data_IF_325384832965
#
_entry.id   IF_325384832965
#
_cell.length_a   1.000
_cell.length_b   1.000
_cell.length_c   1.000
_cell.angle_alpha   90.00
_cell.angle_beta   90.00
_cell.angle_gamma   90.00
#
_symmetry.space_group_name_H-M   'P 1'
#
loop_
_entity.id
_entity.type
_entity.pdbx_description
1 polymer ?
#
# COMPACT_ATOMS: atom_id res chain seq x y z
N UNK A 1 3.22 -27.19 -10.80
CA UNK A 1 3.97 -25.74 -10.87
C UNK A 1 3.03 -24.77 -11.87
N UNK A 2 3.06 -25.49 -12.97
CA UNK A 2 2.19 -24.51 -14.01
C UNK A 2 0.64 -24.68 -13.29
N UNK A 3 0.27 -24.99 -12.95
CA UNK A 3 -1.03 -24.89 -12.30
C UNK A 3 -1.19 -24.03 -11.56
N UNK A 4 -0.64 -23.73 -10.76
CA UNK A 4 -0.25 -23.01 -9.46
C UNK A 4 -0.01 -21.45 -10.13
N UNK A 5 0.54 -21.32 -11.16
CA UNK A 5 0.78 -20.32 -12.15
C UNK A 5 -0.71 -19.76 -12.50
N UNK A 6 -1.27 -20.58 -13.77
CA UNK A 6 -2.86 -20.29 -13.96
C UNK A 6 -3.58 -20.04 -13.08
N UNK A 7 -3.91 -20.33 -11.99
CA UNK A 7 -4.97 -19.96 -10.93
C UNK A 7 -4.16 -18.46 -10.24
N UNK A 8 -2.80 -18.53 -10.09
CA UNK A 8 -2.50 -16.84 -9.97
C UNK A 8 -2.52 -16.01 -10.48
N UNK A 9 -2.62 -16.30 -12.40
CA UNK A 9 -2.69 -15.76 -13.60
C UNK A 9 -4.32 -15.00 -13.41
N UNK A 10 -5.08 -16.19 -13.28
CA UNK A 10 -6.66 -15.40 -13.05
C UNK A 10 -6.95 -15.28 -12.46
N UNK A 11 -6.67 -15.32 -10.99
CA UNK A 11 -6.96 -14.28 -9.76
C UNK A 11 -6.20 -12.73 -9.82
N UNK A 12 -5.09 -12.72 -10.61
CA UNK A 12 -4.38 -11.43 -11.09
C UNK A 12 -5.42 -11.04 -11.88
N UNK A 13 -6.18 -11.13 -12.81
CA UNK A 13 -7.27 -10.51 -13.97
C UNK A 13 -8.39 -10.77 -13.29
N UNK A 14 -8.45 -11.20 -12.37
CA UNK A 14 -10.00 -10.98 -11.97
C UNK A 14 -9.79 -9.84 -10.60
N UNK A 15 -8.73 -9.31 -9.45
CA UNK A 15 -8.09 -8.42 -9.13
C UNK A 15 -8.27 -7.38 -10.43
N UNK A 16 -7.03 -7.32 -11.20
CA UNK A 16 -7.32 -6.45 -12.30
C UNK A 16 -8.52 -5.41 -12.62
N UNK A 17 -9.31 -6.55 -12.73
CA UNK A 17 -10.92 -6.11 -13.55
C UNK A 17 -11.12 -5.29 -12.25
N UNK A 18 -11.57 -5.76 -10.44
CA UNK A 18 -11.86 -4.76 -9.84
C UNK A 18 -11.58 -4.17 -9.50
N UNK A 19 -10.04 -3.63 -9.11
CA UNK A 19 -9.37 -2.38 -9.75
C UNK A 19 -9.50 -1.21 -10.39
N UNK A 20 -10.08 -1.92 -11.42
CA UNK A 20 -10.17 -0.76 -13.14
C UNK A 20 -12.15 -0.37 -12.48
N UNK A 21 -12.88 -1.60 -12.12
CA UNK A 21 -14.33 -1.04 -11.80
C UNK A 21 -13.93 0.10 -11.26
N UNK A 22 -15.00 1.31 -11.48
CA UNK A 22 -15.19 2.32 -10.81
C UNK A 22 -15.73 2.14 -9.67
N UNK A 23 -16.21 2.75 -8.25
CA UNK A 23 -16.46 2.13 -6.81
C UNK A 23 -18.16 2.69 -7.56
N UNK A 24 -18.79 2.53 -7.83
CA UNK A 24 -19.94 2.64 -8.53
C UNK A 24 -21.11 1.56 -7.56
N UNK A 25 -21.07 1.67 -6.55
CA UNK A 25 -21.29 0.65 -5.44
C UNK A 25 -21.79 0.96 -3.75
N UNK A 26 -21.59 2.55 -3.69
CA UNK A 26 -22.07 2.87 -2.43
C UNK A 26 -23.46 3.87 -3.04
N UNK A 27 -24.42 3.35 -3.24
CA UNK A 27 -25.48 4.24 -3.51
C UNK A 27 -26.37 4.62 -2.32
N UNK A 28 -25.57 4.93 -1.77
CA UNK A 28 -26.23 5.35 0.25
C UNK A 28 -25.66 6.40 0.76
N UNK A 29 -24.18 6.79 0.32
CA UNK A 29 -23.69 8.43 0.94
C UNK A 29 -24.09 8.94 -0.39
N UNK A 30 -24.88 10.23 -0.45
CA UNK A 30 -24.69 11.35 -1.03
C UNK A 30 -23.14 12.18 -0.84
N UNK A 31 -22.82 12.11 -2.30
CA UNK A 31 -21.25 12.96 -2.75
C UNK A 31 -21.52 14.53 -1.70
N UNK A 32 -22.51 15.08 -1.51
CA UNK A 32 -22.96 15.69 -0.25
C UNK A 32 -22.55 15.29 1.06
N UNK A 33 -22.89 14.02 1.39
CA UNK A 33 -22.26 13.54 2.86
C UNK A 33 -20.74 13.22 3.13
N UNK A 34 -19.95 12.61 1.60
CA UNK A 34 -18.91 12.37 1.59
C UNK A 34 -18.13 13.90 1.33
N UNK A 35 -18.69 14.68 0.86
CA UNK A 35 -17.72 15.79 1.17
C UNK A 35 -17.75 16.58 2.39
N UNK A 36 -18.92 16.32 3.60
CA UNK A 36 -18.99 16.81 4.96
C UNK A 36 -17.84 16.28 5.99
N UNK A 37 -18.36 14.71 5.36
CA UNK A 37 -17.23 14.36 5.95
C UNK A 37 -15.55 14.78 5.79
N UNK A 38 -15.25 15.19 4.64
CA UNK A 38 -14.18 15.81 3.96
C UNK A 38 -13.59 17.28 4.82
N UNK A 39 -15.14 17.78 4.80
CA UNK A 39 -15.00 18.78 5.77
C UNK A 39 -14.98 19.04 6.96
N UNK A 40 -15.24 17.96 7.65
CA UNK A 40 -14.77 17.81 9.47
C UNK A 40 -13.75 17.21 9.90
N UNK A 41 -12.67 17.27 8.98
CA UNK A 41 -11.72 16.65 9.82
C UNK A 41 -10.64 18.02 10.23
N UNK A 42 -10.21 18.24 11.31
CA UNK A 42 -9.91 19.23 11.60
C UNK A 42 -8.37 19.46 10.67
N UNK A 43 -8.46 20.67 11.02
CA UNK A 43 -6.99 21.37 9.97
C UNK A 43 -5.78 20.98 10.72
N UNK A 44 -5.93 20.20 12.21
CA UNK A 44 -4.17 19.41 12.64
C UNK A 44 -4.37 18.21 12.66
N UNK A 45 -5.49 17.66 12.32
CA UNK A 45 -5.22 16.02 11.78
C UNK A 45 -4.66 16.20 10.35
N UNK A 46 -5.07 16.78 9.34
CA UNK A 46 -4.66 17.17 7.34
C UNK A 46 -3.11 17.45 7.76
N UNK A 47 -2.76 18.06 8.84
CA UNK A 47 -1.70 18.53 9.06
C UNK A 47 -0.39 17.47 9.50
N UNK A 48 -0.97 16.63 10.64
CA UNK A 48 -0.23 15.36 10.90
C UNK A 48 -0.07 14.58 9.48
N UNK A 49 -1.09 14.43 9.16
CA UNK A 49 -1.22 13.58 8.26
C UNK A 49 -0.39 13.52 7.41
N UNK A 50 -0.53 15.13 6.45
CA UNK A 50 0.27 15.60 5.30
C UNK A 50 2.04 15.32 5.68
N UNK A 51 2.17 15.69 6.94
CA UNK A 51 3.83 15.95 7.05
C UNK A 51 4.03 13.95 7.31
N UNK A 52 3.40 13.65 8.17
CA UNK A 52 3.49 11.93 7.95
C UNK A 52 3.89 11.32 6.72
N UNK A 53 2.57 11.47 5.62
CA UNK A 53 3.06 10.99 4.48
C UNK A 53 4.48 11.82 3.78
N UNK A 54 4.28 12.79 3.95
CA UNK A 54 5.92 13.15 3.35
C UNK A 54 7.39 13.03 3.81
N UNK A 55 7.18 12.74 5.11
CA UNK A 55 8.36 12.17 5.65
C UNK A 55 7.80 10.87 5.34
N UNK A 56 6.88 10.07 5.05
CA UNK A 56 7.26 8.53 4.79
C UNK A 56 7.87 8.21 3.26
N UNK A 57 6.84 8.90 1.88
CA UNK A 57 7.42 9.35 0.97
C UNK A 57 9.15 9.64 0.96
N UNK A 58 9.64 10.90 1.88
CA UNK A 58 11.62 10.40 1.88
C UNK A 58 12.22 9.39 2.61
N UNK A 59 11.65 9.07 3.78
CA UNK A 59 12.30 7.78 4.40
C UNK A 59 12.73 6.88 3.26
N UNK A 60 11.45 6.33 2.84
CA UNK A 60 11.14 5.55 1.61
C UNK A 60 12.34 5.39 0.77
N UNK A 61 12.22 6.90 -0.29
CA UNK A 61 13.42 7.21 -1.35
C UNK A 61 14.74 7.18 -0.61
N UNK A 62 14.96 7.50 0.90
CA UNK A 62 16.51 7.83 1.12
C UNK A 62 16.99 5.68 1.65
N UNK A 63 15.76 5.01 1.83
CA UNK A 63 16.30 4.09 1.86
C UNK A 63 16.08 3.67 3.51
N UNK A 64 16.11 4.21 4.38
CA UNK A 64 15.54 4.02 5.95
C UNK A 64 14.65 3.10 6.27
N UNK A 65 13.82 2.71 5.56
CA UNK A 65 12.91 1.27 6.16
C UNK A 65 13.57 0.07 5.21
N UNK A 66 14.58 0.19 4.59
CA UNK A 66 15.37 -0.94 4.52
C UNK A 66 15.76 -1.66 5.67
N UNK A 67 15.26 -3.12 5.86
CA UNK A 67 15.62 -3.97 6.87
C UNK A 67 17.15 -4.86 6.20
N UNK A 68 17.90 -5.11 7.24
CA UNK A 68 19.21 -6.02 6.92
C UNK A 68 18.48 -7.21 6.65
N UNK A 69 17.65 -7.49 6.48
CA UNK A 69 17.37 -9.43 6.29
C UNK A 69 17.84 -9.72 4.98
N UNK A 70 18.90 -10.50 4.89
CA UNK A 70 19.13 -11.48 3.69
C UNK A 70 18.16 -11.22 2.49
N UNK A 71 18.56 -11.01 1.16
CA UNK A 71 17.81 -11.48 0.46
C UNK A 71 17.34 -13.15 -0.06
N UNK A 72 16.23 -13.96 0.47
CA UNK A 72 15.35 -14.73 0.65
C UNK A 72 16.00 -15.56 -0.61
N UNK A 73 16.38 -16.88 -0.50
CA UNK A 73 16.82 -18.08 -1.05
C UNK A 73 16.44 -18.12 -2.93
N UNK A 74 17.75 -17.96 -3.65
CA UNK A 74 17.03 -17.99 -5.04
C UNK A 74 16.58 -19.17 -5.00
N UNK A 75 15.51 -19.59 -5.97
CA UNK A 75 15.31 -20.52 -6.47
C UNK A 75 13.77 -20.54 -6.06
N UNK A 76 12.61 -19.74 -4.90
CA UNK A 76 11.63 -20.14 -5.09
C UNK A 76 10.53 -20.25 -6.16
N UNK A 77 9.76 -21.05 -5.93
CA UNK A 77 8.52 -21.27 -6.90
C UNK A 77 7.76 -20.06 -6.22
N UNK A 78 6.85 -19.75 -7.41
CA UNK A 78 5.72 -18.05 -6.94
C UNK A 78 4.68 -18.95 -5.89
N UNK A 79 4.68 -20.11 -5.38
CA UNK A 79 3.88 -20.76 -4.75
C UNK A 79 4.52 -20.70 -2.91
N UNK A 80 5.88 -20.66 -3.36
CA UNK A 80 6.19 -20.39 -2.27
C UNK A 80 6.63 -19.14 -1.34
N UNK A 81 6.59 -18.53 -2.59
CA UNK A 81 6.97 -16.57 -2.82
C UNK A 81 5.51 -16.21 -1.97
N UNK A 82 4.10 -16.41 -2.47
CA UNK A 82 3.10 -16.13 -2.26
C UNK A 82 2.86 -17.15 -0.68
N UNK A 83 3.38 -18.13 -0.29
CA UNK A 83 2.90 -18.25 1.26
C UNK A 83 3.72 -17.50 2.11
N UNK A 84 5.05 -17.57 2.16
CA UNK A 84 5.78 -16.81 2.59
C UNK A 84 5.26 -15.56 3.09
N UNK A 85 4.93 -14.42 1.73
CA UNK A 85 4.17 -13.78 1.74
C UNK A 85 2.93 -13.61 2.53
N UNK A 86 2.17 -14.68 3.00
CA UNK A 86 1.34 -14.91 3.59
C UNK A 86 1.21 -14.74 5.19
N UNK A 87 2.75 -15.75 5.10
CA UNK A 87 3.07 -15.69 6.71
C UNK A 87 3.06 -14.48 7.36
N UNK A 88 3.93 -13.45 6.44
CA UNK A 88 4.35 -12.01 6.81
C UNK A 88 3.40 -11.55 7.01
N UNK A 89 2.49 -11.27 6.11
CA UNK A 89 0.57 -11.07 5.93
C UNK A 89 0.13 -11.02 7.55
N UNK A 90 0.44 -12.04 8.01
CA UNK A 90 -0.24 -12.44 9.03
C UNK A 90 0.52 -12.06 10.68
N UNK A 91 1.49 -11.62 10.65
CA UNK A 91 2.33 -11.15 11.52
C UNK A 91 1.76 -10.06 11.38
N UNK A 92 2.31 -8.51 10.08
CA UNK A 92 1.65 -7.64 9.94
C UNK A 92 0.26 -7.20 10.61
N UNK A 93 -0.17 -7.80 10.19
CA UNK A 93 -1.86 -7.80 10.36
C UNK A 93 -2.00 -7.88 12.13
N UNK A 94 -1.39 -8.73 12.82
CA UNK A 94 -1.48 -8.82 13.95
C UNK A 94 -0.94 -7.97 14.83
N UNK A 95 -0.10 -7.20 14.69
CA UNK A 95 0.78 -6.00 15.03
C UNK A 95 0.08 -4.82 15.12
N UNK A 96 -0.71 -4.76 13.87
CA UNK A 96 -1.47 -3.85 13.55
C UNK A 96 -2.81 -3.54 14.47
N UNK A 97 -3.09 -4.77 14.74
CA UNK A 97 -3.87 -5.15 16.24
C UNK A 97 -3.80 -4.87 17.80
N UNK A 98 -2.46 -5.28 18.03
CA UNK A 98 -1.84 -4.44 19.29
C UNK A 98 -1.89 -3.26 19.56
N UNK A 99 -1.65 -2.80 18.66
CA UNK A 99 -1.19 -0.89 18.84
C UNK A 99 -2.65 -0.52 18.65
N UNK A 100 -3.75 -0.86 18.09
CA UNK A 100 -5.11 -0.07 17.71
C UNK A 100 -6.00 -0.22 19.17
N UNK A 101 -5.64 -1.45 19.85
CA UNK A 101 -6.49 -2.09 21.87
C UNK A 101 -5.61 -1.21 22.51
N UNK A 102 -4.43 -1.11 22.45
CA UNK A 102 -3.73 -0.83 23.85
C UNK A 102 -4.00 0.93 24.69
N UNK A 103 -5.03 1.78 23.81
CA UNK A 103 -4.97 3.34 23.45
C UNK A 103 -6.64 3.75 23.87
N UNK A 104 -7.44 2.96 24.32
CA UNK A 104 -9.20 2.37 24.87
C UNK A 104 -8.67 3.50 26.10
N UNK A 105 -9.12 4.74 25.80
CA UNK A 105 -10.09 6.08 26.02
C UNK A 105 -9.13 7.29 26.32
N UNK A 106 -8.70 7.91 25.39
CA UNK A 106 -8.37 9.04 24.72
C UNK A 106 -8.68 9.85 23.77
N UNK A 107 -10.00 9.68 22.94
CA UNK A 107 -10.28 10.66 21.76
C UNK A 107 -9.62 9.86 20.83
N UNK A 108 -9.70 11.06 19.32
CA UNK A 108 -9.27 11.15 18.31
C UNK A 108 -7.48 11.82 18.10
N UNK A 109 -7.31 12.56 18.82
CA UNK A 109 -6.12 12.97 19.17
C UNK A 109 -5.06 12.36 19.62
N UNK A 110 -5.36 11.06 20.70
CA UNK A 110 -4.00 9.67 20.95
C UNK A 110 -3.53 9.06 19.55
N UNK A 111 -4.56 8.71 18.70
CA UNK A 111 -4.47 7.95 17.49
C UNK A 111 -3.79 8.51 16.10
N UNK A 112 -3.71 9.78 16.41
CA UNK A 112 -2.94 10.55 15.55
C UNK A 112 -1.65 10.52 15.76
N UNK A 113 -1.29 10.58 17.01
CA UNK A 113 0.34 10.29 17.51
C UNK A 113 0.82 9.18 16.78
N UNK A 114 0.32 7.91 16.63
CA UNK A 114 0.59 7.11 16.10
C UNK A 114 0.52 6.83 14.37
N UNK A 115 -0.13 7.68 13.92
CA UNK A 115 -0.26 7.54 12.99
C UNK A 115 0.64 7.40 11.37
N UNK A 116 2.19 8.16 11.83
CA UNK A 116 3.21 7.89 11.35
C UNK A 116 3.66 6.46 11.67
N UNK A 117 3.80 6.27 12.48
CA UNK A 117 4.13 4.51 12.96
C UNK A 117 3.09 3.51 12.25
N UNK A 118 2.25 3.87 11.76
CA UNK A 118 1.35 2.53 11.58
C UNK A 118 1.40 2.91 9.65
N UNK A 119 2.03 3.96 9.21
CA UNK A 119 2.61 4.55 7.93
C UNK A 119 3.92 3.45 7.63
N UNK A 120 4.93 3.78 8.56
CA UNK A 120 6.14 2.57 8.88
C UNK A 120 5.71 1.26 8.83
N UNK A 121 4.78 0.48 9.55
CA UNK A 121 5.08 -0.60 9.40
C UNK A 121 4.63 -1.09 8.29
N UNK A 122 3.43 -0.37 7.37
CA UNK A 122 2.99 -0.52 6.17
C UNK A 122 3.61 -0.72 5.11
N UNK A 123 4.77 0.58 5.42
CA UNK A 123 5.86 0.29 4.35
C UNK A 123 6.99 -1.03 4.58
N UNK A 124 7.27 -1.07 6.15
CA UNK A 124 8.01 -2.04 6.61
C UNK A 124 7.82 -3.49 5.96
N UNK A 125 6.69 -3.42 5.62
CA UNK A 125 5.80 -5.10 4.82
C UNK A 125 6.09 -4.74 3.92
N UNK A 126 5.84 -3.71 2.96
CA UNK A 126 6.15 -3.64 1.52
C UNK A 126 7.96 -4.11 0.96
N UNK A 127 8.67 -3.57 1.56
CA UNK A 127 10.03 -3.76 1.84
C UNK A 127 10.18 -5.89 2.18
N UNK A 128 9.16 -5.82 3.26
CA UNK A 128 9.87 -7.61 3.25
C UNK A 128 9.10 -8.37 2.02
N UNK A 129 7.89 -7.55 1.43
CA UNK A 129 7.28 -8.31 -0.11
C UNK A 129 7.90 -8.41 -1.18
N UNK A 130 8.95 -7.13 -1.12
CA UNK A 130 10.01 -6.84 -2.16
C UNK A 130 10.76 -8.16 -2.62
N UNK A 131 11.41 -7.92 -0.90
CA UNK A 131 12.44 -9.35 -0.60
C UNK A 131 12.17 -11.04 -0.88
N UNK A 132 9.98 -10.97 -0.51
CA UNK A 132 10.24 -12.04 -0.27
C UNK A 132 10.17 -12.73 -2.01
N UNK A 133 9.37 -11.70 -2.68
CA UNK A 133 9.17 -11.84 -4.31
C UNK A 133 10.64 -11.71 -4.92
N UNK A 134 11.73 -11.38 -4.80
CA UNK A 134 13.33 -11.67 -5.53
C UNK A 134 13.87 -10.47 -5.64
N UNK A 135 13.04 -9.37 -5.24
CA UNK A 135 13.42 -7.87 -5.70
C UNK A 135 13.59 -7.06 -4.67
N UNK A 136 15.44 -6.38 -5.28
CA UNK A 136 15.99 -5.50 -4.34
C UNK A 136 15.65 -3.90 -4.00
N UNK A 137 15.22 -3.76 -2.38
CA UNK A 137 14.92 -2.62 -2.51
C UNK A 137 15.73 -1.57 -1.56
N UNK A 138 16.85 -2.39 -1.91
CA UNK A 138 18.31 -1.55 -1.79
C UNK A 138 18.29 0.18 -3.53
N UNK A 139 17.49 -0.40 -4.51
CA UNK A 139 17.56 -0.27 -5.79
C UNK A 139 16.58 0.70 -5.37
N UNK A 140 17.05 2.41 -6.05
CA UNK A 140 15.81 3.53 -6.10
C UNK A 140 15.06 3.30 -6.97
N UNK A 141 14.78 2.16 -8.06
CA UNK A 141 13.73 1.84 -8.89
C UNK A 141 12.80 1.24 -8.21
N UNK A 142 13.03 0.06 -7.24
CA UNK A 142 12.79 -0.65 -6.17
C UNK A 142 11.70 0.23 -4.91
N UNK A 143 12.15 1.36 -4.39
CA UNK A 143 11.73 2.08 -3.79
C UNK A 143 10.43 2.95 -4.31
N UNK A 144 10.51 3.35 -5.17
CA UNK A 144 9.63 4.02 -6.10
C UNK A 144 8.40 2.99 -6.64
N UNK A 145 8.88 1.69 -6.83
CA UNK A 145 7.88 0.88 -6.79
C UNK A 145 6.71 0.70 -5.46
N UNK A 146 7.33 0.10 -4.90
CA UNK A 146 6.62 -0.07 -3.72
C UNK A 146 5.72 1.29 -3.12
N UNK A 147 6.08 2.87 -3.29
CA UNK A 147 5.67 3.66 -3.63
C UNK A 147 4.38 3.47 -4.59
N UNK A 148 4.37 3.18 -5.35
CA UNK A 148 3.28 3.20 -6.61
C UNK A 148 2.50 2.03 -5.75
N UNK A 149 2.94 1.09 -5.31
CA UNK A 149 1.87 -0.61 -4.96
C UNK A 149 1.24 0.07 -3.86
N UNK A 150 1.87 0.99 -2.47
CA UNK A 150 0.92 1.86 -1.48
C UNK A 150 0.18 2.89 -2.10
N UNK A 151 0.13 3.69 -3.02
CA UNK A 151 -0.60 4.48 -3.67
C UNK A 151 -1.46 3.89 -4.50
N UNK A 152 -1.35 2.37 -4.92
CA UNK A 152 -2.65 1.73 -5.93
C UNK A 152 -3.75 1.56 -4.87
N UNK A 153 -3.21 0.70 -3.81
CA UNK A 153 -3.89 0.84 -2.39
C UNK A 153 -4.78 1.44 -1.62
N UNK A 154 -3.93 2.94 -1.76
CA UNK A 154 -4.59 4.05 -0.86
C UNK A 154 -4.75 5.22 -1.43
N UNK A 155 -4.97 5.29 -2.95
CA UNK A 155 -5.43 6.30 -3.37
C UNK A 155 -6.84 6.60 -4.23
N UNK A 156 -7.04 7.91 -4.59
CA UNK A 156 -8.72 8.02 -5.42
C UNK A 156 -9.03 7.01 -6.08
N UNK A 157 -10.21 7.03 -6.73
CA UNK A 157 -10.60 5.94 -7.64
C UNK A 157 -10.21 6.55 -9.19
N UNK A 158 -9.72 7.87 -9.31
CA UNK A 158 -9.12 8.12 -11.00
C UNK A 158 -7.78 8.13 -10.43
N UNK A 159 -6.90 8.32 -9.68
CA UNK A 159 -5.72 7.44 -9.84
C UNK A 159 -5.22 6.08 -9.75
N UNK A 160 -6.05 5.68 -9.41
CA UNK A 160 -6.08 3.99 -9.03
C UNK A 160 -5.41 3.11 -9.87
N UNK A 161 -6.57 3.71 -11.38
CA UNK A 161 -6.21 3.48 -12.47
C UNK A 161 -4.76 3.72 -13.17
N UNK A 162 -4.57 5.08 -13.18
CA UNK A 162 -3.28 5.67 -13.98
C UNK A 162 -1.97 4.83 -13.13
N UNK A 163 -1.95 4.83 -11.55
CA UNK A 163 -1.07 3.88 -10.83
C UNK A 163 -0.74 2.53 -11.25
N UNK A 164 -2.05 1.81 -11.51
CA UNK A 164 -2.11 0.59 -12.06
C UNK A 164 -1.32 0.28 -13.09
N UNK A 165 -1.58 1.12 -14.43
CA UNK A 165 -0.96 1.55 -15.57
C UNK A 165 0.40 1.55 -15.43
N UNK A 166 0.94 2.34 -14.40
CA UNK A 166 2.75 2.72 -14.31
C UNK A 166 3.06 1.23 -13.78
N UNK A 167 2.07 0.86 -12.92
CA UNK A 167 3.13 -0.25 -11.97
C UNK A 167 2.98 -1.89 -13.56
N UNK A 168 1.93 -2.15 -14.52
CA UNK A 168 2.05 -3.07 -15.49
C UNK A 168 2.92 -2.73 -16.35
N UNK A 169 3.31 -1.09 -16.89
CA UNK A 169 4.22 -0.66 -17.55
C UNK A 169 5.78 -0.31 -16.72
N UNK A 170 5.84 -1.03 -15.63
CA UNK A 170 6.78 -0.79 -14.83
C UNK A 170 8.39 -0.35 -15.49
N UNK A 171 8.74 -1.38 -16.56
CA UNK A 171 9.95 -1.41 -16.91
C UNK A 171 10.19 -0.34 -18.05
N UNK A 172 9.55 0.64 -18.46
CA UNK A 172 9.28 1.69 -19.53
C UNK A 172 8.68 2.65 -18.60
N UNK A 173 7.89 2.52 -17.95
CA UNK A 173 7.97 4.02 -17.23
C UNK A 173 8.28 3.96 -15.77
N UNK A 174 9.43 3.74 -15.32
CA UNK A 174 10.76 3.77 -14.32
C UNK A 174 11.62 4.79 -14.77
N UNK A 175 12.26 4.92 -15.90
CA UNK A 175 12.50 5.79 -16.63
C UNK A 175 12.64 7.41 -16.09
N UNK A 176 11.07 7.69 -16.54
CA UNK A 176 10.63 8.74 -16.28
C UNK A 176 10.11 9.44 -14.60
N UNK A 177 9.98 8.12 -13.97
CA UNK A 177 9.75 8.53 -12.68
C UNK A 177 11.57 8.28 -11.97
N UNK A 178 12.41 8.07 -12.45
CA UNK A 178 13.91 7.98 -11.90
C UNK A 178 14.32 9.68 -12.55
N UNK A 179 13.82 10.50 -13.34
CA UNK A 179 14.18 11.82 -14.08
C UNK A 179 13.86 12.65 -13.25
N UNK A 180 12.62 12.44 -12.57
CA UNK A 180 11.01 12.96 -12.16
C UNK A 180 12.04 13.57 -10.92
N UNK A 181 12.36 15.19 -10.35
CA UNK A 181 12.38 15.51 -9.70
C UNK A 181 11.67 15.07 -8.01
N UNK A 182 12.17 14.57 -6.95
CA UNK A 182 12.06 14.07 -5.64
C UNK A 182 10.95 15.37 -4.78
N UNK A 183 10.86 15.99 -5.26
CA UNK A 183 9.87 17.11 -4.56
C UNK A 183 8.78 17.30 -5.35
N UNK A 184 8.49 17.11 -6.80
CA UNK A 184 7.82 17.01 -7.55
C UNK A 184 6.87 15.48 -7.36
N UNK A 185 7.57 14.84 -7.50
CA UNK A 185 6.96 13.33 -6.84
C UNK A 185 6.32 13.33 -5.37
N UNK A 186 6.73 13.80 -4.60
CA UNK A 186 6.68 14.24 -3.39
C UNK A 186 4.78 14.80 -2.94
N UNK A 187 4.66 16.04 -4.03
CA UNK A 187 3.72 16.59 -4.19
C UNK A 187 2.53 15.95 -4.59
N UNK A 188 2.58 15.27 -6.00
CA UNK A 188 2.11 14.51 -6.64
C UNK A 188 1.25 13.57 -5.79
N UNK A 189 2.74 12.59 -4.82
CA UNK A 189 1.80 11.66 -4.54
C UNK A 189 1.21 11.99 -3.05
N UNK A 190 1.34 13.33 -2.27
CA UNK A 190 0.56 14.23 -1.05
C UNK A 190 -0.92 14.44 -2.16
N UNK A 191 -1.08 14.73 -3.22
CA UNK A 191 -1.86 15.31 -4.06
C UNK A 191 -3.14 14.22 -4.44
N UNK A 192 -2.83 12.95 -4.36
CA UNK A 192 -3.35 12.05 -5.11
C UNK A 192 -4.03 10.93 -3.94
N UNK A 193 -3.17 10.48 -2.81
CA UNK A 193 -3.76 9.89 -1.59
C UNK A 193 -4.62 10.38 -1.09
N UNK A 194 -5.50 8.95 -1.15
CA UNK A 194 -6.85 9.43 -0.21
C UNK A 194 -6.72 9.82 1.42
N UNK A 195 -6.91 11.10 1.88
CA UNK A 195 -6.83 11.49 3.20
C UNK A 195 -7.51 10.88 4.04
N UNK A 196 -9.07 10.35 3.37
CA UNK A 196 -10.36 10.05 3.97
C UNK A 196 -9.91 8.62 4.39
N UNK A 197 -9.74 7.86 3.20
CA UNK A 197 -8.36 6.24 3.66
C UNK A 197 -7.43 6.60 4.54
N UNK A 198 -6.88 7.28 4.78
CA UNK A 198 -5.66 7.94 5.93
C UNK A 198 -6.09 7.92 6.98
N UNK A 199 -7.64 8.67 7.15
CA UNK A 199 -8.09 8.55 8.57
C UNK A 199 -8.37 7.39 9.30
N UNK A 200 -9.09 6.77 8.15
CA UNK A 200 -9.50 5.16 8.71
C UNK A 200 -8.66 4.44 9.49
N UNK A 201 -7.07 5.01 9.72
CA UNK A 201 -6.01 4.59 10.12
C UNK A 201 -5.80 5.03 11.53
N UNK A 202 -6.95 5.73 11.57
CA UNK A 202 -6.46 7.20 12.92
C UNK A 202 -7.48 6.24 13.66
N UNK A 203 -6.82 5.28 15.18
CA UNK A 203 -7.91 4.93 16.21
C UNK A 203 -8.26 6.05 17.03
N UNK A 204 -9.68 5.65 17.16
CA UNK A 204 -10.63 6.80 18.43
C UNK A 204 -11.62 7.76 17.30
N UNK A 205 -11.71 7.20 16.30
CA UNK A 205 -13.45 7.07 15.54
C UNK A 205 -14.12 5.85 16.37
N UNK A 206 -14.38 5.90 17.14
CA UNK A 206 -15.32 4.50 17.18
C UNK A 206 -14.64 3.84 17.76
N UNK A 207 -14.27 3.47 18.77
CA UNK A 207 -13.18 1.85 19.18
C UNK A 207 -13.36 0.85 18.61
N UNK A 208 -14.72 0.13 18.25
CA UNK A 208 -14.71 -0.71 17.49
C UNK A 208 -14.24 -0.47 16.02
N UNK A 209 -14.65 0.71 15.40
CA UNK A 209 -14.50 0.28 13.95
C UNK A 209 -13.01 0.80 13.45
N UNK A 210 -12.13 1.92 14.30
CA UNK A 210 -11.03 1.70 13.95
C UNK A 210 -10.10 0.67 13.97
N UNK A 211 -10.00 -0.49 14.69
CA UNK A 211 -9.61 -1.37 15.20
C UNK A 211 -9.69 -2.36 13.81
N UNK A 212 -10.91 -2.52 13.22
CA UNK A 212 -11.56 -3.46 11.85
C UNK A 212 -11.11 -2.66 10.67
N UNK A 213 -11.17 -1.10 10.42
CA UNK A 213 -10.61 -0.21 9.34
C UNK A 213 -9.36 -0.82 9.33
N UNK A 214 -7.98 -0.71 10.00
CA UNK A 214 -6.87 -0.86 10.00
C UNK A 214 -6.58 -2.00 9.79
N UNK A 215 -7.20 -3.03 10.18
CA UNK A 215 -7.04 -4.49 9.52
C UNK A 215 -7.44 -4.45 7.91
N UNK A 216 -8.11 -3.95 7.65
CA UNK A 216 -9.35 -3.77 6.33
C UNK A 216 -8.39 -3.05 5.17
N UNK A 217 -7.29 -2.30 5.55
CA UNK A 217 -6.38 -1.48 5.13
C UNK A 217 -5.12 -2.24 4.59
N UNK A 218 -4.88 -2.88 5.87
CA UNK A 218 -3.72 -3.96 5.94
C UNK A 218 -4.24 -5.16 4.87
N UNK A 219 -5.48 -5.82 4.88
CA UNK A 219 -5.35 -6.85 3.84
C UNK A 219 -5.76 -5.97 2.49
N UNK A 220 -6.21 -5.06 2.23
CA UNK A 220 -6.02 -4.31 1.11
C UNK A 220 -4.67 -4.21 0.56
N UNK A 221 -4.24 -3.94 1.62
CA UNK A 221 -2.58 -3.34 1.11
C UNK A 221 -2.01 -5.05 0.76
N UNK A 222 -1.73 -5.96 1.71
CA UNK A 222 -1.53 -7.24 1.15
C UNK A 222 -1.97 -7.88 -0.08
N UNK A 223 -3.39 -7.71 -0.11
CA UNK A 223 -3.73 -8.37 -1.73
C UNK A 223 -3.38 -7.52 -2.90
N UNK A 224 -3.00 -5.84 -3.07
CA UNK A 224 -2.42 -5.00 -4.14
C UNK A 224 -0.93 -6.00 -3.95
N UNK A 225 -0.62 -5.60 -3.05
CA UNK A 225 1.58 -6.01 -3.06
C UNK A 225 1.56 -7.62 -3.76
N UNK A 226 0.65 -8.55 -3.51
CA UNK A 226 0.52 -9.66 -4.07
C UNK A 226 0.14 -9.87 -5.45
N UNK A 227 -0.48 -9.22 -5.79
CA UNK A 227 -0.95 -9.45 -7.16
C UNK A 227 -0.06 -8.66 -8.21
N UNK A 228 0.43 -7.15 -7.73
CA UNK A 228 1.59 -6.60 -8.32
C UNK A 228 2.52 -7.33 -8.77
N UNK A 229 3.36 -8.28 -7.57
CA UNK A 229 4.32 -8.95 -7.83
C UNK A 229 3.45 -10.02 -8.65
N UNK A 230 3.03 -10.79 -8.37
CA UNK A 230 2.67 -11.43 -9.42
C UNK A 230 2.70 -11.31 -10.59
N UNK A 231 1.84 -10.38 -11.28
CA UNK A 231 1.70 -9.79 -12.47
C UNK A 231 3.52 -9.57 -13.11
N UNK A 232 4.14 -9.33 -12.50
CA UNK A 232 5.73 -8.65 -12.28
C UNK A 232 6.56 -9.62 -12.53
N UNK A 233 5.97 -11.24 -12.00
CA UNK A 233 6.72 -12.37 -12.18
C UNK A 233 6.16 -12.85 -13.47
N UNK A 234 5.04 -13.19 -13.53
CA UNK A 234 4.27 -14.00 -14.35
C UNK A 234 4.32 -13.36 -16.27
N UNK A 235 4.07 -11.73 -16.39
CA UNK A 235 5.19 -11.23 -17.49
C UNK A 235 6.43 -11.76 -17.95
N UNK A 236 7.14 -11.52 -17.09
CA UNK A 236 8.40 -11.63 -17.39
C UNK A 236 9.03 -13.17 -17.34
N UNK A 237 8.06 -14.46 -17.40
CA UNK A 237 7.70 -15.95 -17.39
C UNK A 237 7.35 -16.21 -19.04
N UNK A 238 6.48 -15.27 -19.88
CA UNK A 238 5.87 -15.14 -21.16
C UNK A 238 7.03 -14.72 -21.86
N UNK A 239 7.20 -13.29 -21.68
CA UNK A 239 8.59 -12.62 -22.83
C UNK A 239 9.90 -13.84 -22.43
N UNK A 240 9.95 -15.01 -21.34
CA UNK A 240 11.20 -15.22 -21.34
C UNK A 240 11.30 -16.78 -21.98
N UNK A 241 9.90 -17.05 -22.14
CA UNK A 241 9.59 -18.67 -22.38
C UNK A 241 9.10 -18.89 -23.91
#
# INVERSE_FOLDING_TARGET
>A
MRDYEIKAYDEVQAWRVKVMKKQSLIKGFSKKAQNKVNSWIPEKAHKVITEAIKNMVKATLVGSNITTKKLTKSGMSLYEMDEAFKEKHTIYRKTAVIEGAGTGAGGIFLGLADFPLLLSIKMKFLFEAAVIYGFDPKKYEERLFLLHIFLLAFSSDAKRKETLFILENWEEQKEKLLDMDWQVFQQEYRDYIDLVKMLQLVPGIGAVVGAYANYNLMDQLAETAMNVYRMRILERKVIDG
#
